data_IF_526244973052
#
_entry.id   IF_526244973052
#
_cell.length_a   1.000
_cell.length_b   1.000
_cell.length_c   1.000
_cell.angle_alpha   90.00
_cell.angle_beta   90.00
_cell.angle_gamma   90.00
#
_symmetry.space_group_name_H-M   'P 1'
#
loop_
_entity.id
_entity.type
_entity.pdbx_description
1 polymer ?
#
# COMPACT_ATOMS: atom_id res chain seq x y z
N UNK A 1 -17.38 -16.94 -47.49
CA UNK A 1 -16.18 -15.16 -47.54
C UNK A 1 -16.14 -14.59 -46.32
N UNK A 2 -14.96 -14.55 -45.96
CA UNK A 2 -14.66 -13.67 -44.64
C UNK A 2 -15.44 -11.85 -44.29
N UNK A 3 -16.52 -11.83 -43.76
CA UNK A 3 -16.07 -10.45 -43.11
C UNK A 3 -14.76 -10.06 -42.06
N UNK A 4 -14.35 -8.51 -43.03
CA UNK A 4 -13.17 -7.99 -42.27
C UNK A 4 -13.97 -7.32 -41.62
N UNK A 5 -13.27 -6.83 -40.30
CA UNK A 5 -13.46 -6.21 -39.02
C UNK A 5 -12.12 -4.89 -39.38
N UNK A 6 -12.75 -3.68 -39.48
CA UNK A 6 -12.04 -2.24 -39.38
C UNK A 6 -11.52 -2.35 -38.09
N UNK A 7 -10.40 -2.47 -37.71
CA UNK A 7 -9.63 -2.25 -36.82
C UNK A 7 -9.64 -0.79 -36.76
N UNK A 8 -10.38 0.42 -35.98
CA UNK A 8 -9.87 1.57 -36.09
C UNK A 8 -8.29 1.78 -35.19
N UNK A 9 -7.36 1.99 -36.36
CA UNK A 9 -6.29 2.68 -35.64
C UNK A 9 -6.09 4.06 -35.07
N UNK A 10 -6.12 4.13 -34.14
CA UNK A 10 -5.79 5.23 -33.14
C UNK A 10 -4.48 5.90 -33.69
N UNK A 11 -4.40 7.29 -34.11
CA UNK A 11 -3.67 7.81 -35.33
C UNK A 11 -2.60 8.95 -33.84
N UNK A 12 -1.89 9.15 -33.10
CA UNK A 12 -1.80 10.34 -32.10
C UNK A 12 -1.54 11.50 -33.12
N UNK A 13 -2.14 13.37 -32.84
CA UNK A 13 -2.13 13.89 -33.36
C UNK A 13 -0.49 14.42 -34.14
N UNK A 14 -0.26 14.80 -34.92
CA UNK A 14 1.27 15.24 -35.00
C UNK A 14 1.79 16.02 -34.57
N UNK A 15 2.88 16.25 -34.36
CA UNK A 15 4.19 17.36 -33.75
C UNK A 15 3.29 18.54 -33.51
N UNK A 16 2.94 19.30 -32.43
CA UNK A 16 2.59 20.69 -32.72
C UNK A 16 3.43 21.41 -31.63
N UNK A 17 4.05 22.89 -32.11
CA UNK A 17 4.20 23.63 -31.33
C UNK A 17 6.18 22.50 -30.34
N UNK A 18 6.00 22.84 -28.77
CA UNK A 18 6.97 21.63 -28.19
C UNK A 18 6.30 20.12 -28.07
N UNK A 19 5.15 19.93 -28.39
CA UNK A 19 4.27 18.73 -28.23
C UNK A 19 5.23 17.68 -29.40
N UNK A 20 5.98 16.66 -28.95
CA UNK A 20 6.35 16.00 -29.71
C UNK A 20 5.88 14.43 -29.66
N UNK A 21 5.10 13.70 -29.92
CA UNK A 21 4.51 12.46 -30.32
C UNK A 21 5.40 11.33 -30.02
N UNK A 22 6.50 11.33 -30.17
CA UNK A 22 7.62 10.05 -29.74
C UNK A 22 8.31 10.42 -28.19
N UNK A 23 7.09 11.75 -26.97
CA UNK A 23 7.79 11.76 -26.01
C UNK A 23 6.33 11.62 -25.25
N UNK A 24 5.74 10.97 -25.85
CA UNK A 24 4.21 10.85 -25.06
C UNK A 24 4.04 9.40 -24.67
N UNK A 25 4.55 9.70 -23.12
CA UNK A 25 4.73 8.96 -22.26
C UNK A 25 3.47 8.54 -21.46
N UNK A 26 3.15 6.74 -21.58
CA UNK A 26 1.88 6.79 -20.39
C UNK A 26 2.89 7.43 -19.18
N UNK A 27 1.93 8.26 -18.73
CA UNK A 27 1.69 8.83 -17.31
C UNK A 27 0.76 8.08 -16.70
N UNK A 28 1.51 7.81 -15.25
CA UNK A 28 0.97 7.54 -13.90
C UNK A 28 -0.18 8.49 -13.52
N UNK A 29 -1.54 8.09 -13.12
CA UNK A 29 -2.50 9.07 -12.70
C UNK A 29 -1.76 9.27 -11.07
N UNK A 30 -1.70 10.87 -10.55
CA UNK A 30 -1.68 10.69 -8.97
C UNK A 30 -2.89 11.93 -8.88
N UNK A 31 -3.24 11.58 -7.63
CA UNK A 31 -4.36 12.79 -7.22
C UNK A 31 -4.55 12.69 -6.11
N UNK A 32 -4.20 14.19 -5.29
CA UNK A 32 -4.48 14.11 -3.67
C UNK A 32 -6.30 14.96 -3.29
N UNK A 33 -6.11 14.48 -1.84
CA UNK A 33 -7.91 14.86 -1.68
C UNK A 33 -7.44 15.90 -0.63
N UNK A 34 -7.73 16.48 0.05
CA UNK A 34 -7.54 17.73 1.36
C UNK A 34 -9.17 17.83 1.40
N UNK A 35 -9.22 17.70 3.15
CA UNK A 35 -10.52 18.24 3.77
C UNK A 35 -9.87 19.54 4.47
N UNK A 36 -10.22 20.58 3.97
CA UNK A 36 -9.69 22.15 4.27
C UNK A 36 -10.42 22.21 5.84
N UNK A 37 -11.32 21.85 6.07
CA UNK A 37 -12.53 22.26 7.28
C UNK A 37 -11.55 21.40 8.43
N UNK A 38 -10.40 20.60 8.16
CA UNK A 38 -9.34 20.05 9.10
C UNK A 38 -10.27 18.23 10.08
N UNK A 39 -11.74 17.90 9.46
CA UNK A 39 -12.34 17.23 9.74
C UNK A 39 -12.05 15.82 9.50
N UNK A 40 -12.02 14.65 10.27
CA UNK A 40 -11.75 13.61 9.87
C UNK A 40 -12.87 12.81 9.50
N UNK A 41 -13.26 12.24 8.02
CA UNK A 41 -14.69 11.78 8.04
C UNK A 41 -14.11 10.88 6.62
N UNK A 42 -15.02 10.09 6.44
CA UNK A 42 -14.68 9.05 5.58
C UNK A 42 -15.20 9.17 4.25
N UNK A 43 -15.75 10.84 4.16
CA UNK A 43 -16.42 11.21 2.57
C UNK A 43 -14.45 11.22 2.10
N UNK A 44 -13.59 11.38 2.26
CA UNK A 44 -12.04 11.68 1.68
C UNK A 44 -11.66 10.70 1.46
N UNK A 45 -11.87 9.28 1.96
CA UNK A 45 -12.05 8.03 0.81
C UNK A 45 -12.55 7.57 -0.06
N UNK A 46 -14.07 8.04 -0.30
CA UNK A 46 -14.83 7.97 -1.04
C UNK A 46 -14.44 8.15 -2.49
N UNK A 47 -13.57 10.27 -1.93
CA UNK A 47 -13.31 10.89 -2.83
C UNK A 47 -11.92 10.42 -3.70
N UNK A 48 -10.89 10.00 -2.72
CA UNK A 48 -10.39 9.20 -3.02
C UNK A 48 -10.15 8.23 -4.35
N UNK A 49 -10.87 7.31 -3.41
CA UNK A 49 -11.70 5.97 -4.60
C UNK A 49 -12.09 6.54 -6.19
N UNK A 50 -12.84 7.43 -5.97
CA UNK A 50 -13.55 8.35 -7.17
C UNK A 50 -12.07 8.52 -7.79
N UNK A 51 -11.63 9.48 -7.31
CA UNK A 51 -10.56 9.95 -8.02
C UNK A 51 -9.32 8.50 -8.99
N UNK A 52 -9.30 7.86 -7.90
CA UNK A 52 -8.56 6.13 -8.79
C UNK A 52 -9.42 5.53 -9.55
N UNK A 53 -10.97 5.68 -10.08
CA UNK A 53 -11.02 5.34 -10.85
C UNK A 53 -11.59 6.32 -11.91
N UNK A 54 -11.40 7.49 -11.82
CA UNK A 54 -11.40 8.51 -12.92
C UNK A 54 -10.10 8.36 -13.96
N UNK A 55 -9.04 7.91 -13.16
CA UNK A 55 -7.49 7.49 -13.52
C UNK A 55 -7.21 6.23 -14.03
N UNK A 56 -8.27 5.31 -14.09
CA UNK A 56 -8.40 3.82 -14.85
C UNK A 56 -7.80 3.91 -16.38
N UNK A 57 -8.19 5.03 -16.97
CA UNK A 57 -7.72 5.31 -18.88
C UNK A 57 -6.36 5.83 -18.85
N UNK A 58 -5.46 5.83 -17.63
CA UNK A 58 -4.30 6.05 -17.43
C UNK A 58 -3.32 5.06 -16.53
N UNK A 59 -3.73 3.51 -16.72
CA UNK A 59 -3.83 2.82 -16.43
C UNK A 59 -3.06 1.41 -17.15
N UNK A 60 -1.90 1.62 -17.03
CA UNK A 60 -1.53 0.27 -18.15
C UNK A 60 -2.05 -0.99 -17.81
N UNK A 61 -2.90 -1.62 -18.91
CA UNK A 61 -3.29 -2.63 -18.32
C UNK A 61 -1.90 -4.08 -18.77
N UNK A 62 -1.97 -4.93 -17.93
CA UNK A 62 -0.84 -5.71 -17.58
C UNK A 62 -0.88 -6.73 -19.24
N UNK A 63 0.02 -8.22 -19.23
CA UNK A 63 0.08 -8.75 -20.42
C UNK A 63 -1.23 -9.49 -20.44
N UNK A 64 -2.06 -9.39 -19.78
CA UNK A 64 -3.68 -9.85 -19.84
C UNK A 64 -4.22 -9.00 -19.64
N UNK A 65 -5.95 -8.94 -19.89
CA UNK A 65 -6.70 -7.60 -19.90
C UNK A 65 -7.13 -7.01 -18.47
N UNK A 66 -6.99 -8.27 -17.66
CA UNK A 66 -7.57 -7.88 -16.19
C UNK A 66 -6.66 -7.58 -15.06
N UNK A 67 -5.07 -7.86 -15.44
CA UNK A 67 -4.37 -7.12 -14.27
C UNK A 67 -3.85 -5.35 -14.53
N UNK A 68 -3.54 -4.67 -14.06
CA UNK A 68 -3.65 -3.33 -13.81
C UNK A 68 -1.77 -3.06 -12.97
N UNK A 69 -0.88 -2.16 -13.45
CA UNK A 69 0.21 -2.59 -13.23
C UNK A 69 0.06 -1.91 -11.34
N UNK A 70 -0.52 -1.57 -11.27
CA UNK A 70 -1.11 -1.34 -9.35
C UNK A 70 -1.97 -0.13 -9.23
N UNK A 71 -2.81 0.38 -7.92
CA UNK A 71 -3.27 1.13 -7.46
C UNK A 71 -2.98 1.41 -6.18
N UNK A 72 -3.34 2.42 -5.42
CA UNK A 72 -3.20 2.46 -4.36
C UNK A 72 -3.74 4.08 -3.51
N UNK A 73 -3.68 3.83 -2.42
CA UNK A 73 -4.23 5.44 -1.69
C UNK A 73 -3.42 5.11 -0.15
N UNK A 74 -2.83 6.28 -0.09
CA UNK A 74 -1.90 6.14 1.32
C UNK A 74 -3.12 7.27 1.85
N UNK A 75 -3.58 7.27 3.05
CA UNK A 75 -4.31 8.23 4.18
C UNK A 75 -3.55 8.17 5.30
N UNK A 76 -4.51 9.01 6.47
CA UNK A 76 -4.04 8.71 7.36
C UNK A 76 -4.34 7.46 8.52
N UNK A 77 -3.32 7.13 9.47
CA UNK A 77 -4.29 5.98 10.48
C UNK A 77 -5.37 6.29 11.17
N UNK A 78 -6.36 5.52 11.08
CA UNK A 78 -7.39 5.56 11.08
C UNK A 78 -8.08 4.97 12.75
N UNK A 79 -7.47 6.12 13.22
CA UNK A 79 -7.75 5.69 14.85
C UNK A 79 -8.72 4.96 15.55
N UNK A 80 -9.83 5.59 15.57
CA UNK A 80 -10.66 4.38 15.25
C UNK A 80 -11.14 3.33 15.17
N UNK A 81 -11.13 3.24 13.94
CA UNK A 81 -11.34 1.66 13.35
C UNK A 81 -10.28 0.76 13.64
N UNK A 82 -8.55 0.76 14.37
CA UNK A 82 -7.59 0.11 14.63
C UNK A 82 -7.89 -0.11 15.97
N UNK A 83 -8.72 0.72 16.77
CA UNK A 83 -8.32 0.39 18.35
C UNK A 83 -9.45 -0.21 18.41
N UNK A 84 -10.74 -0.26 17.89
CA UNK A 84 -11.58 -1.50 17.50
C UNK A 84 -10.83 -2.77 17.31
N UNK A 85 -10.34 -2.96 16.31
CA UNK A 85 -9.59 -4.04 15.46
C UNK A 85 -8.78 -4.55 16.89
N UNK A 86 -8.01 -3.79 17.26
CA UNK A 86 -6.64 -4.22 18.57
C UNK A 86 -7.57 -4.78 19.70
N UNK A 87 -8.67 -4.08 20.08
CA UNK A 87 -9.51 -4.89 20.90
C UNK A 87 -10.02 -6.18 20.45
N UNK A 88 -10.12 -6.56 19.63
CA UNK A 88 -11.00 -7.80 19.01
C UNK A 88 -10.01 -8.94 18.36
N UNK A 89 -8.46 -8.05 18.76
CA UNK A 89 -7.46 -9.13 18.72
C UNK A 89 -6.63 -8.91 19.54
N UNK A 90 -7.12 -8.56 21.05
CA UNK A 90 -6.90 -8.72 22.18
C UNK A 90 -5.36 -7.84 22.64
N UNK A 91 -5.04 -6.88 22.15
CA UNK A 91 -3.87 -5.65 22.80
C UNK A 91 -4.98 -4.54 22.38
N UNK A 92 -4.29 -3.73 23.43
CA UNK A 92 -5.18 -1.99 23.18
C UNK A 92 -4.04 -1.20 22.68
N UNK A 93 -4.54 -0.15 21.73
CA UNK A 93 -3.93 0.32 21.24
C UNK A 93 -3.57 2.39 22.00
N UNK A 94 -2.42 2.62 22.17
CA UNK A 94 -2.58 4.17 22.95
C UNK A 94 -2.65 5.15 22.06
N UNK A 95 -2.94 6.29 22.91
CA UNK A 95 -3.54 7.43 22.01
C UNK A 95 -2.93 8.04 20.46
N UNK A 96 -3.63 8.63 19.36
CA UNK A 96 -3.33 9.05 17.94
C UNK A 96 -1.74 9.52 18.87
N UNK A 97 -0.80 9.52 17.81
CA UNK A 97 0.49 9.99 17.56
C UNK A 97 1.25 8.90 18.86
N UNK A 98 0.69 8.27 19.78
CA UNK A 98 1.68 7.24 20.05
C UNK A 98 2.18 5.89 20.28
N UNK A 99 1.29 5.49 18.62
CA UNK A 99 1.68 4.08 18.67
C UNK A 99 1.71 3.94 17.06
N UNK A 100 2.47 3.42 16.17
CA UNK A 100 2.67 3.40 14.56
C UNK A 100 2.24 2.27 14.09
N UNK A 101 2.16 2.14 12.54
CA UNK A 101 1.04 1.23 12.36
C UNK A 101 2.57 0.68 10.96
N UNK A 102 2.81 -0.59 10.57
CA UNK A 102 3.09 -1.13 9.23
C UNK A 102 2.55 -1.95 8.59
N UNK A 103 2.61 -2.22 7.54
CA UNK A 103 1.92 -3.17 6.63
C UNK A 103 3.11 -3.28 5.87
N UNK A 104 2.53 -4.67 6.20
CA UNK A 104 4.09 -5.79 5.76
C UNK A 104 3.68 -6.98 4.51
N UNK A 105 3.80 -7.16 3.60
CA UNK A 105 3.96 -7.94 2.60
C UNK A 105 4.74 -9.32 3.17
N UNK A 106 4.70 -10.70 2.70
CA UNK A 106 5.13 -11.57 2.59
C UNK A 106 4.44 -12.67 1.58
N UNK A 107 5.64 -13.78 1.58
CA UNK A 107 5.12 -15.01 1.10
C UNK A 107 3.66 -15.81 1.44
N UNK A 108 2.55 -15.92 0.62
CA UNK A 108 1.91 -16.31 0.48
C UNK A 108 1.91 -17.63 0.93
N UNK A 109 2.59 -18.89 0.39
CA UNK A 109 2.99 -20.23 0.54
C UNK A 109 3.80 -20.81 1.63
N UNK A 110 4.43 -20.41 1.80
CA UNK A 110 5.73 -20.14 3.32
C UNK A 110 5.24 -19.16 4.84
N UNK A 111 4.66 -20.01 5.29
CA UNK A 111 4.22 -19.17 6.66
C UNK A 111 5.60 -18.76 7.70
N UNK A 112 6.20 -20.19 7.59
CA UNK A 112 7.57 -20.24 8.36
C UNK A 112 8.31 -18.86 7.81
N UNK A 113 8.97 -18.98 6.23
CA UNK A 113 9.73 -18.02 5.83
C UNK A 113 9.05 -16.22 6.26
N UNK A 114 7.97 -16.05 6.24
CA UNK A 114 7.15 -15.67 6.22
C UNK A 114 7.25 -14.93 8.47
N UNK A 115 6.63 -15.60 8.91
CA UNK A 115 7.01 -15.58 10.52
C UNK A 115 8.53 -15.22 10.55
N UNK A 116 9.51 -15.78 10.25
CA UNK A 116 10.90 -15.23 10.46
C UNK A 116 11.26 -13.89 9.95
N UNK A 117 10.69 -13.24 8.92
CA UNK A 117 10.49 -11.94 8.34
C UNK A 117 10.07 -10.63 9.13
N UNK A 118 9.23 -11.43 10.36
CA UNK A 118 8.20 -10.68 11.13
C UNK A 118 9.02 -10.37 12.21
N UNK A 119 9.49 -11.64 12.40
CA UNK A 119 10.51 -11.68 13.83
C UNK A 119 11.62 -10.92 13.83
N UNK A 120 12.70 -10.58 12.32
CA UNK A 120 13.06 -9.33 12.38
C UNK A 120 12.50 -8.26 12.53
N UNK A 121 11.50 -8.02 11.51
CA UNK A 121 11.29 -6.64 12.30
C UNK A 121 10.82 -6.36 13.61
N UNK A 122 10.52 -7.29 14.46
CA UNK A 122 10.15 -7.38 15.72
C UNK A 122 11.20 -6.76 16.28
N UNK A 123 12.51 -7.67 15.95
CA UNK A 123 13.63 -7.54 17.15
C UNK A 123 14.33 -6.41 16.09
N UNK A 124 13.98 -5.42 15.18
CA UNK A 124 14.85 -4.40 14.41
C UNK A 124 13.77 -3.05 15.20
N UNK A 125 12.56 -3.16 15.37
CA UNK A 125 11.76 -2.45 16.52
C UNK A 125 12.34 -2.22 18.02
N UNK A 126 12.42 -3.59 18.50
CA UNK A 126 13.26 -3.13 19.70
C UNK A 126 14.42 -3.07 20.06
N UNK A 127 14.91 -3.27 19.29
CA UNK A 127 16.38 -2.50 18.72
C UNK A 127 15.94 -0.92 18.99
N UNK A 128 15.54 -0.12 18.50
CA UNK A 128 14.93 1.15 18.48
C UNK A 128 14.56 1.14 19.64
N UNK A 129 14.37 0.72 21.10
CA UNK A 129 13.49 0.92 22.02
C UNK A 129 11.69 1.30 21.85
N UNK A 130 11.29 0.72 20.69
CA UNK A 130 9.76 -0.21 20.68
C UNK A 130 9.14 -1.06 20.50
N UNK A 131 7.72 -1.13 21.12
CA UNK A 131 7.67 -2.54 20.94
C UNK A 131 6.53 -2.76 20.61
N UNK A 132 5.83 -4.00 19.90
CA UNK A 132 4.93 -4.49 19.26
C UNK A 132 4.00 -4.96 20.14
N UNK A 133 2.82 -4.37 19.44
CA UNK A 133 1.57 -4.35 20.15
C UNK A 133 0.74 -5.73 19.77
N UNK A 134 0.71 -5.82 18.54
CA UNK A 134 0.25 -6.81 17.75
C UNK A 134 0.47 -7.05 16.64
N UNK A 135 -0.15 -7.99 15.94
CA UNK A 135 -0.68 -8.02 14.58
C UNK A 135 -2.04 -8.28 13.87
N UNK A 136 -2.03 -8.09 12.92
CA UNK A 136 -3.95 -7.75 12.05
C UNK A 136 -3.79 -8.52 11.17
N UNK A 137 -3.53 -9.51 10.83
CA UNK A 137 -4.29 -9.76 9.25
C UNK A 137 -5.16 -9.65 8.58
N UNK A 138 -4.64 -8.59 7.07
CA UNK A 138 -5.26 -7.81 6.41
C UNK A 138 -6.37 -8.50 5.48
N UNK A 139 -7.79 -8.25 5.75
CA UNK A 139 -8.64 -9.17 5.03
C UNK A 139 -8.68 -8.31 3.72
N UNK A 140 -8.35 -9.86 2.35
CA UNK A 140 -8.69 -9.10 1.35
C UNK A 140 -9.36 -10.15 0.25
N UNK A 141 -9.82 -9.57 -0.71
CA UNK A 141 -11.11 -10.14 -1.58
C UNK A 141 -10.55 -10.23 -2.72
N UNK A 142 -9.97 -11.43 -3.50
CA UNK A 142 -8.87 -11.42 -4.42
C UNK A 142 -9.52 -12.42 -5.71
N UNK A 143 -10.81 -12.12 -5.62
CA UNK A 143 -11.51 -13.06 -6.77
C UNK A 143 -11.62 -11.79 -8.14
N UNK A 144 -11.13 -10.85 -8.34
CA UNK A 144 -10.92 -10.40 -9.64
C UNK A 144 -9.79 -9.92 -9.79
N UNK A 145 -8.69 -10.84 -8.98
CA UNK A 145 -7.60 -10.79 -9.88
C UNK A 145 -7.40 -11.73 -11.19
N UNK A 146 -6.45 -11.07 -11.70
CA UNK A 146 -5.75 -11.66 -12.72
C UNK A 146 -5.01 -12.91 -12.68
N UNK A 147 -4.76 -13.48 -13.90
CA UNK A 147 -3.74 -14.77 -12.90
C UNK A 147 -2.69 -14.85 -12.83
N UNK A 148 -1.71 -13.59 -13.08
CA UNK A 148 -0.43 -12.98 -12.66
C UNK A 148 -0.61 -12.27 -11.78
N UNK A 149 -1.75 -11.38 -11.22
CA UNK A 149 -1.54 -10.70 -10.09
C UNK A 149 -2.18 -12.07 -9.15
N UNK A 150 -2.78 -12.63 -9.40
CA UNK A 150 -3.09 -13.38 -8.03
C UNK A 150 -2.04 -14.68 -8.22
N UNK A 151 -1.37 -14.78 -8.92
CA UNK A 151 0.06 -15.46 -8.44
C UNK A 151 1.04 -15.15 -7.82
N UNK A 152 1.12 -13.82 -8.14
CA UNK A 152 2.01 -12.98 -7.38
C UNK A 152 1.18 -12.03 -6.41
N UNK A 153 0.39 -12.38 -5.82
CA UNK A 153 -0.07 -12.38 -4.65
C UNK A 153 -0.03 -12.37 -3.00
N UNK A 154 0.57 -11.34 -2.38
CA UNK A 154 1.23 -11.60 -1.16
C UNK A 154 0.74 -11.84 -0.28
N UNK A 155 0.95 -12.45 0.95
CA UNK A 155 0.08 -12.04 2.49
C UNK A 155 0.16 -10.91 2.73
N UNK A 156 -0.70 -10.44 3.60
CA UNK A 156 -1.15 -8.81 3.83
C UNK A 156 -1.06 -8.92 5.66
N UNK A 157 -0.02 -8.35 6.09
CA UNK A 157 0.17 -8.11 7.81
C UNK A 157 -0.17 -6.69 7.83
N UNK A 158 -0.09 -6.14 9.22
CA UNK A 158 -0.09 -5.00 9.86
C UNK A 158 0.02 -5.59 11.02
N UNK A 159 1.33 -4.46 11.48
CA UNK A 159 2.48 -4.55 12.79
C UNK A 159 1.84 -3.37 13.50
N UNK A 160 1.58 -3.09 15.02
CA UNK A 160 1.42 -2.17 15.91
C UNK A 160 2.78 -2.10 16.92
N UNK A 161 2.94 -0.50 16.67
CA UNK A 161 4.11 -0.45 17.66
C UNK A 161 3.97 0.81 18.58
N UNK A 162 4.24 0.62 19.61
CA UNK A 162 3.88 1.25 20.86
C UNK A 162 5.40 2.36 21.01
N UNK A 163 5.03 4.03 20.59
CA UNK A 163 6.29 4.70 20.65
C UNK A 163 7.12 4.51 22.41
N UNK A 164 6.67 4.11 23.19
CA UNK A 164 7.45 3.48 24.56
C UNK A 164 7.94 4.73 24.93
N UNK A 165 7.00 6.03 25.01
CA UNK A 165 7.16 6.97 25.82
C UNK A 165 8.16 8.52 24.89
N UNK A 166 8.43 7.76 23.73
CA UNK A 166 9.13 8.67 22.75
C UNK A 166 8.35 9.30 22.04
N UNK A 167 8.78 10.91 21.71
CA UNK A 167 7.83 12.19 20.84
C UNK A 167 7.43 11.61 19.54
N UNK A 168 6.65 12.31 19.08
CA UNK A 168 6.07 11.77 17.76
C UNK A 168 6.93 11.97 16.65
N UNK A 169 8.06 13.09 16.61
CA UNK A 169 9.17 13.08 16.03
C UNK A 169 9.79 11.91 15.64
N UNK A 170 10.37 11.81 17.22
CA UNK A 170 11.71 11.20 17.37
C UNK A 170 10.88 9.30 17.33
N UNK A 171 9.97 9.24 17.29
CA UNK A 171 9.20 7.91 16.70
C UNK A 171 8.48 7.37 15.73
N UNK A 172 8.86 8.56 14.44
CA UNK A 172 9.11 8.58 12.89
C UNK A 172 10.22 8.38 12.79
N UNK A 173 11.27 8.64 13.06
CA UNK A 173 12.84 8.65 12.68
C UNK A 173 12.68 7.21 13.42
N UNK A 174 12.83 6.82 14.48
CA UNK A 174 12.77 5.49 14.80
C UNK A 174 11.62 4.27 14.02
N UNK A 175 10.40 4.44 13.78
CA UNK A 175 10.17 3.63 12.31
C UNK A 175 10.71 3.37 11.28
N UNK A 176 11.07 4.52 10.82
CA UNK A 176 12.10 4.38 9.38
C UNK A 176 13.37 3.12 9.72
N UNK A 177 13.89 4.15 11.17
CA UNK A 177 15.15 3.06 11.12
C UNK A 177 15.04 1.56 11.14
N UNK A 178 14.31 1.47 11.94
CA UNK A 178 13.31 0.24 11.79
C UNK A 178 13.51 -0.68 11.05
N UNK A 179 12.55 -0.43 10.25
CA UNK A 179 12.08 -0.75 8.83
C UNK A 179 13.53 -1.05 7.52
N UNK A 180 14.55 -0.09 7.79
CA UNK A 180 15.20 0.10 7.07
C UNK A 180 16.22 -1.07 7.78
N UNK A 181 16.57 -1.09 8.68
CA UNK A 181 17.20 -2.30 9.57
C UNK A 181 16.40 -3.86 9.75
N UNK A 182 15.01 -3.80 9.12
CA UNK A 182 14.57 -5.20 8.93
C UNK A 182 14.76 -5.63 7.80
N UNK A 183 14.48 -4.44 6.49
CA UNK A 183 14.93 -4.79 5.10
C UNK A 183 16.53 -5.19 4.60
N UNK A 184 17.10 -5.06 5.73
CA UNK A 184 18.94 -5.27 5.54
C UNK A 184 18.47 -6.61 5.94
N UNK A 185 18.62 -6.71 7.08
CA UNK A 185 18.57 -8.12 7.59
C UNK A 185 17.82 -9.07 7.02
N UNK A 186 16.37 -8.68 6.59
CA UNK A 186 16.28 -9.76 5.70
C UNK A 186 16.93 -10.38 4.31
N UNK A 187 17.22 -9.12 3.57
CA UNK A 187 18.06 -9.46 2.31
C UNK A 187 19.55 -10.02 2.73
N UNK A 188 20.27 -9.83 3.99
CA UNK A 188 21.27 -10.42 4.17
C UNK A 188 21.47 -12.00 4.73
N UNK A 189 19.82 -12.14 5.28
CA UNK A 189 19.37 -13.67 5.48
C UNK A 189 18.75 -14.75 4.55
N UNK A 190 18.37 -14.03 3.80
CA UNK A 190 16.91 -14.95 2.68
C UNK A 190 18.04 -14.38 1.27
#
# INVERSE_FOLDING_TARGET
GKKGSASVMYVPPKSQGLYDPDREHDACGVGAVVNLSGRRDHSIIETGKQVLLNLHHRGAAGADETTGDGAGILFQIPHRFFAAEGERLGFALPAPGRYGVATVFGPKDDADLFAACCGLLEASAAHYGMKVLGWRDVPCDNRTLGELALAAEPSVRQAFFDACGMDEERFEDRLFLARKRAERLVRERF
#
